data_IF_262773200644
#
_entry.id   IF_262773200644
#
_cell.length_a   1.000
_cell.length_b   1.000
_cell.length_c   1.000
_cell.angle_alpha   90.00
_cell.angle_beta   90.00
_cell.angle_gamma   90.00
#
_symmetry.space_group_name_H-M   'P 1'
#
loop_
_entity.id
_entity.type
_entity.pdbx_description
1 polymer ?
#
# COMPACT_ATOMS: atom_id res chain seq x y z
N UNK A 1 26.96 29.34 -13.35
CA UNK A 1 26.38 27.68 -13.04
C UNK A 1 25.11 27.67 -12.63
N UNK A 2 23.89 26.79 -13.19
CA UNK A 2 22.49 26.78 -12.24
C UNK A 2 22.66 25.84 -11.38
N UNK A 3 22.60 26.19 -10.40
CA UNK A 3 22.44 25.13 -8.94
C UNK A 3 20.88 24.49 -9.16
N UNK A 4 21.57 23.24 -9.30
CA UNK A 4 20.70 21.88 -8.61
C UNK A 4 19.52 21.90 -7.33
N UNK A 5 19.01 22.53 -7.43
CA UNK A 5 17.91 22.28 -5.89
C UNK A 5 17.50 21.42 -5.67
N UNK A 6 18.51 20.38 -5.03
CA UNK A 6 17.83 19.27 -4.19
C UNK A 6 16.46 19.31 -3.70
N UNK A 7 15.82 18.46 -4.86
CA UNK A 7 14.42 17.84 -4.14
C UNK A 7 14.51 16.49 -3.26
N UNK A 8 13.44 17.02 -2.18
CA UNK A 8 13.50 15.71 -1.08
C UNK A 8 12.37 14.63 -2.09
N UNK A 9 13.22 13.43 -1.73
CA UNK A 9 12.55 12.58 -2.77
C UNK A 9 11.70 11.99 -2.14
N UNK A 10 11.43 12.50 -0.69
CA UNK A 10 10.17 11.81 0.22
C UNK A 10 8.66 12.03 -0.54
N UNK A 11 9.18 13.37 -1.34
CA UNK A 11 7.51 14.12 -0.94
C UNK A 11 7.37 13.73 -3.04
N UNK A 12 8.11 12.68 -3.64
CA UNK A 12 7.59 11.87 -4.72
C UNK A 12 6.56 10.95 -4.12
N UNK A 13 5.58 10.64 -4.77
CA UNK A 13 4.58 9.39 -4.97
C UNK A 13 5.95 8.31 -5.06
N UNK A 14 5.20 6.89 -4.63
CA UNK A 14 6.30 5.95 -5.17
C UNK A 14 6.01 5.28 -5.92
N UNK A 15 6.93 4.75 -6.90
CA UNK A 15 6.97 4.51 -8.02
C UNK A 15 6.35 3.29 -8.21
N UNK A 16 5.44 3.13 -9.44
CA UNK A 16 4.07 1.47 -9.55
C UNK A 16 5.13 0.54 -9.04
N UNK A 17 6.39 0.36 -9.13
CA UNK A 17 7.48 -1.21 -8.63
C UNK A 17 7.50 -0.64 -7.60
N UNK A 18 7.82 -0.12 -6.41
CA UNK A 18 7.73 0.28 -5.15
C UNK A 18 6.45 0.09 -4.63
N UNK A 19 5.57 0.81 -5.43
CA UNK A 19 3.98 0.63 -4.66
C UNK A 19 4.16 -1.26 -5.00
N UNK A 20 4.12 -1.82 -5.90
CA UNK A 20 4.03 -3.14 -6.40
C UNK A 20 4.43 -4.21 -4.65
N UNK A 21 5.59 -3.66 -4.98
CA UNK A 21 6.72 -4.30 -3.51
C UNK A 21 5.86 -3.91 -2.10
N UNK A 22 5.45 -2.64 -1.54
CA UNK A 22 4.77 -2.65 -0.47
C UNK A 22 3.31 -3.01 -0.08
N UNK A 23 2.56 -3.08 -1.70
CA UNK A 23 1.51 -4.27 -1.27
C UNK A 23 1.54 -5.64 -1.17
N UNK A 24 2.87 -6.03 -1.39
CA UNK A 24 3.42 -7.43 -1.58
C UNK A 24 3.50 -7.88 -0.01
N UNK A 25 4.20 -6.57 0.63
CA UNK A 25 5.22 -6.57 2.33
C UNK A 25 3.62 -6.63 2.91
N UNK A 26 2.67 -6.06 2.52
CA UNK A 26 1.33 -5.73 3.57
C UNK A 26 0.91 -6.89 3.21
N UNK A 27 0.08 -7.44 2.40
CA UNK A 27 -0.56 -9.04 1.86
C UNK A 27 0.06 -9.81 2.90
N UNK A 28 1.36 -10.17 2.94
CA UNK A 28 1.61 -10.85 3.71
C UNK A 28 1.70 -10.47 5.66
N UNK A 29 2.29 -9.58 5.71
CA UNK A 29 2.25 -9.37 7.10
C UNK A 29 0.85 -9.33 7.50
N UNK A 30 -0.76 -8.92 6.84
CA UNK A 30 -2.17 -9.17 6.56
C UNK A 30 -2.12 -10.50 7.17
N UNK A 31 -1.66 -11.25 5.63
CA UNK A 31 -2.47 -13.02 6.09
C UNK A 31 -1.82 -13.46 7.50
N UNK A 32 -0.60 -12.98 8.05
CA UNK A 32 0.04 -13.20 9.04
C UNK A 32 -1.05 -13.05 10.57
N UNK A 33 -1.27 -11.96 10.29
CA UNK A 33 -2.59 -11.18 11.27
C UNK A 33 -3.68 -11.83 11.40
N UNK A 34 -3.77 -11.57 10.17
CA UNK A 34 -5.59 -13.11 10.42
C UNK A 34 -5.19 -14.15 10.74
N UNK A 35 -4.67 -14.85 10.27
CA UNK A 35 -4.35 -16.03 10.83
C UNK A 35 -3.65 -16.22 12.19
N UNK A 36 -3.39 -15.15 12.82
CA UNK A 36 -2.65 -15.50 13.89
C UNK A 36 -2.73 -16.63 14.90
N UNK A 37 -3.44 -16.97 15.45
CA UNK A 37 -4.54 -17.54 15.59
C UNK A 37 -4.58 -19.04 15.41
N UNK A 38 -3.90 -19.67 14.43
CA UNK A 38 -3.32 -20.94 13.70
C UNK A 38 -2.00 -21.11 14.16
N UNK A 39 -1.79 -22.38 14.49
CA UNK A 39 -0.17 -22.84 14.55
C UNK A 39 0.83 -22.26 13.50
N UNK A 40 0.02 -22.53 12.28
CA UNK A 40 1.09 -22.06 11.37
C UNK A 40 -0.03 -20.55 10.67
N UNK A 41 0.71 -19.67 11.21
CA UNK A 41 0.01 -18.34 10.68
C UNK A 41 0.11 -18.46 8.99
N UNK A 42 0.95 -18.74 8.17
CA UNK A 42 1.08 -18.45 6.58
C UNK A 42 1.55 -19.51 5.90
N UNK A 43 1.45 -19.68 4.68
CA UNK A 43 1.98 -20.57 3.81
C UNK A 43 2.99 -19.73 3.22
N UNK A 44 2.91 -18.10 3.00
CA UNK A 44 4.01 -17.68 2.40
C UNK A 44 5.20 -17.72 2.92
N UNK A 45 5.95 -17.17 2.02
CA UNK A 45 7.61 -16.89 2.36
C UNK A 45 8.11 -15.31 2.33
N UNK A 46 9.01 -14.95 2.88
CA UNK A 46 9.12 -12.97 2.74
C UNK A 46 9.57 -13.03 1.92
N UNK A 47 10.45 -13.52 1.21
CA UNK A 47 10.92 -13.58 -0.21
C UNK A 47 10.43 -13.59 -1.55
N UNK A 48 9.22 -13.79 -1.19
CA UNK A 48 8.22 -14.04 -2.37
C UNK A 48 7.12 -12.79 -1.93
N UNK A 49 7.37 -12.08 -0.96
CA UNK A 49 6.78 -10.44 -0.54
C UNK A 49 7.43 -10.11 -0.15
N UNK A 50 8.04 -9.43 -0.84
CA UNK A 50 9.04 -7.93 -0.99
C UNK A 50 9.65 -8.03 0.45
N UNK A 51 10.38 -9.10 1.00
CA UNK A 51 11.62 -9.36 1.54
C UNK A 51 12.59 -9.67 0.85
N UNK A 52 13.54 -9.49 1.37
CA UNK A 52 15.38 -9.94 1.04
C UNK A 52 16.08 -10.52 1.96
N UNK A 53 16.21 -11.99 2.26
CA UNK A 53 17.24 -12.50 3.39
C UNK A 53 18.54 -12.14 2.83
N UNK A 54 19.41 -11.13 3.98
CA UNK A 54 20.81 -10.57 3.89
C UNK A 54 21.34 -10.99 4.72
N UNK A 55 22.42 -11.94 5.52
CA UNK A 55 22.99 -11.85 6.31
C UNK A 55 22.43 -12.42 7.38
N UNK A 56 21.21 -13.60 6.95
CA UNK A 56 20.12 -14.14 8.26
C UNK A 56 19.25 -12.71 8.80
N UNK A 57 19.30 -11.82 8.01
CA UNK A 57 18.33 -10.51 8.33
C UNK A 57 17.28 -10.28 6.68
N UNK A 58 16.04 -10.21 7.52
CA UNK A 58 15.16 -9.48 6.16
C UNK A 58 15.37 -8.23 6.63
N UNK A 59 15.89 -8.15 5.00
CA UNK A 59 15.58 -6.55 4.69
C UNK A 59 14.15 -6.05 3.54
N UNK A 60 13.77 -4.92 3.52
CA UNK A 60 12.98 -4.79 2.36
C UNK A 60 13.47 -4.88 1.39
N UNK A 61 12.53 -5.21 -0.13
CA UNK A 61 12.89 -5.02 -1.48
C UNK A 61 12.28 -3.81 -1.75
N UNK A 62 12.50 -2.82 -1.68
CA UNK A 62 12.37 -1.74 -1.74
C UNK A 62 11.97 -1.85 -3.51
N UNK A 63 12.40 -2.24 -4.31
CA UNK A 63 11.94 -2.30 -5.84
C UNK A 63 12.56 -3.09 -6.52
N UNK A 64 12.31 -3.79 -7.93
CA UNK A 64 13.41 -4.59 -8.60
C UNK A 64 12.88 -4.04 -9.58
N UNK A 65 14.02 -4.85 -10.96
CA UNK A 65 14.37 -4.49 -12.28
C UNK A 65 14.97 -2.78 -12.33
N UNK A 66 15.32 -2.42 -13.54
CA UNK A 66 15.92 -1.20 -14.01
C UNK A 66 15.63 0.63 -12.97
N UNK A 67 16.25 0.82 -12.16
CA UNK A 67 15.96 2.24 -11.68
C UNK A 67 15.96 3.16 -12.77
N UNK A 68 16.74 2.77 -14.20
CA UNK A 68 17.30 3.74 -15.20
C UNK A 68 16.60 3.61 -15.84
N UNK A 69 15.63 4.70 -16.70
CA UNK A 69 14.95 4.99 -18.32
C UNK A 69 15.68 4.48 -19.05
N UNK A 70 15.23 3.21 -20.05
CA UNK A 70 15.89 2.58 -21.24
C UNK A 70 16.81 3.92 -22.42
N UNK A 71 16.01 5.04 -22.44
CA UNK A 71 16.70 5.73 -23.44
C UNK A 71 16.12 7.21 -22.26
N UNK A 72 17.30 8.50 -22.95
CA UNK A 72 17.20 9.75 -22.40
C UNK A 72 15.83 10.36 -22.82
N UNK A 73 15.11 9.90 -23.81
CA UNK A 73 13.82 10.14 -24.63
C UNK A 73 12.28 10.04 -23.59
N UNK A 74 12.98 9.11 -22.85
CA UNK A 74 11.47 8.13 -22.12
C UNK A 74 11.70 9.44 -20.72
N UNK A 75 12.83 10.27 -20.07
CA UNK A 75 12.65 11.37 -19.32
C UNK A 75 12.43 12.50 -20.02
N UNK A 76 12.28 12.79 -21.64
CA UNK A 76 12.40 13.95 -21.84
C UNK A 76 10.58 13.79 -22.31
N UNK A 77 9.84 13.99 -21.07
CA UNK A 77 8.12 14.21 -20.91
C UNK A 77 8.11 14.88 -22.28
N UNK A 78 7.29 14.00 -23.03
CA UNK A 78 6.60 14.32 -24.00
C UNK A 78 5.45 15.41 -23.87
N UNK A 79 6.53 16.77 -24.41
CA UNK A 79 5.61 17.94 -24.37
C UNK A 79 3.86 18.15 -24.92
N UNK A 80 3.08 18.50 -24.95
CA UNK A 80 1.85 17.82 -25.46
C UNK A 80 1.94 18.07 -26.62
N UNK A 81 1.99 16.78 -27.35
CA UNK A 81 1.91 16.40 -29.01
C UNK A 81 0.01 16.93 -29.11
N UNK A 82 -0.23 17.70 -29.14
CA UNK A 82 -1.80 18.42 -30.25
C UNK A 82 -1.59 17.52 -31.61
N UNK A 83 -1.27 16.25 -31.64
CA UNK A 83 -2.29 15.47 -32.97
C UNK A 83 -3.31 14.68 -32.24
N UNK A 84 -4.49 15.22 -32.58
CA UNK A 84 -5.15 14.03 -32.65
C UNK A 84 -5.06 12.75 -33.52
N UNK A 85 -5.11 11.79 -33.09
CA UNK A 85 -5.84 10.52 -34.09
C UNK A 85 -6.63 9.97 -33.12
N UNK A 86 -8.27 9.83 -33.47
CA UNK A 86 -8.86 9.14 -32.79
C UNK A 86 -8.81 7.48 -33.03
N UNK A 87 -8.33 6.67 -31.85
CA UNK A 87 -9.12 5.51 -31.65
C UNK A 87 -10.16 5.55 -30.30
N UNK A 88 -11.67 5.85 -30.91
CA UNK A 88 -12.56 5.13 -29.66
C UNK A 88 -12.69 4.34 -29.12
N UNK A 89 -12.21 4.16 -27.77
CA UNK A 89 -13.43 2.74 -27.09
C UNK A 89 -13.81 3.38 -25.56
N UNK A 90 -14.76 3.84 -24.97
CA UNK A 90 -15.42 3.61 -23.92
C UNK A 90 -15.30 4.36 -23.16
N UNK A 91 -16.02 5.38 -22.89
CA UNK A 91 -16.68 6.38 -21.54
C UNK A 91 -15.74 6.17 -20.47
N UNK A 92 -14.71 7.49 -20.08
CA UNK A 92 -14.14 7.97 -18.79
C UNK A 92 -15.01 8.71 -18.20
N UNK A 93 -15.45 8.10 -17.38
CA UNK A 93 -16.97 8.64 -16.27
C UNK A 93 -15.67 9.26 -15.37
N UNK A 94 -16.23 11.03 -15.82
CA UNK A 94 -15.37 11.91 -14.47
C UNK A 94 -16.37 11.57 -13.10
N UNK A 95 -14.85 11.53 -12.26
CA UNK A 95 -15.77 10.74 -11.05
C UNK A 95 -15.33 12.31 -10.32
N UNK A 96 -16.57 13.35 -9.58
CA UNK A 96 -16.39 14.28 -9.20
C UNK A 96 -16.50 14.10 -7.98
N UNK A 97 -15.80 14.77 -7.21
CA UNK A 97 -14.96 14.74 -5.81
C UNK A 97 -16.65 14.91 -5.11
N UNK A 98 -17.24 14.06 -4.29
CA UNK A 98 -18.57 14.22 -3.46
C UNK A 98 -17.50 14.09 -2.04
N UNK A 99 -17.12 14.77 -1.13
CA UNK A 99 -16.95 14.58 -0.27
C UNK A 99 -17.62 14.28 0.83
N UNK A 100 -17.65 12.16 0.74
CA UNK A 100 -18.78 11.59 1.92
C UNK A 100 -18.26 11.86 3.28
N UNK A 101 -18.89 12.65 3.66
CA UNK A 101 -18.64 12.74 5.23
C UNK A 101 -19.70 11.96 6.00
N UNK A 102 -18.77 11.03 6.52
CA UNK A 102 -19.23 9.46 7.27
C UNK A 102 -19.30 10.31 8.57
N UNK A 103 -20.90 10.62 8.52
CA UNK A 103 -21.66 10.88 10.18
C UNK A 103 -21.07 9.40 11.26
N UNK A 104 -19.92 9.56 11.90
CA UNK A 104 -19.93 8.79 12.95
C UNK A 104 -20.78 8.71 14.17
N UNK A 105 -21.74 7.44 13.86
CA UNK A 105 -22.90 7.32 15.21
C UNK A 105 -21.50 6.93 16.42
N UNK A 106 -21.48 7.52 17.25
CA UNK A 106 -21.52 6.97 18.09
C UNK A 106 -22.47 6.14 19.06
N UNK A 107 -22.73 5.02 18.80
CA UNK A 107 -23.42 4.27 19.97
C UNK A 107 -22.59 3.37 20.67
N UNK A 108 -22.74 4.14 22.14
CA UNK A 108 -21.47 3.80 23.48
C UNK A 108 -23.05 3.51 23.92
N UNK A 109 -23.40 1.95 23.68
CA UNK A 109 -24.16 1.47 24.81
C UNK A 109 -23.34 0.63 25.84
N UNK A 110 -22.77 0.92 26.55
CA UNK A 110 -22.41 0.48 27.91
C UNK A 110 -23.14 -0.10 28.79
N UNK A 111 -23.49 -1.38 28.03
CA UNK A 111 -24.42 -2.82 28.81
C UNK A 111 -23.17 -3.52 29.66
N UNK A 112 -23.83 -2.30 31.37
CA UNK A 112 -22.35 -3.67 32.18
C UNK A 112 -23.63 -4.05 32.89
N UNK A 113 -23.20 -5.35 32.87
CA UNK A 113 -23.96 -6.16 33.32
C UNK A 113 -22.84 -7.02 34.29
N UNK A 114 -23.50 -6.49 35.73
CA UNK A 114 -22.59 -7.26 37.06
C UNK A 114 -23.91 -8.18 37.02
N UNK A 115 -23.12 -9.42 36.71
CA UNK A 115 -23.20 -10.71 37.02
C UNK A 115 -22.81 -11.29 38.56
N UNK A 116 -23.48 -10.78 39.43
CA UNK A 116 -22.91 -11.47 41.06
C UNK A 116 -23.60 -12.85 40.53
N UNK A 117 -22.79 -13.13 40.82
CA UNK A 117 -22.63 -14.77 41.24
C UNK A 117 -21.93 -15.02 43.05
N UNK A 118 -23.30 -15.09 43.65
CA UNK A 118 -22.66 -15.08 44.99
C UNK A 118 -23.15 -16.85 45.05
N UNK A 119 -22.25 -17.64 45.32
CA UNK A 119 -22.98 -19.37 45.50
C UNK A 119 -21.38 -20.01 46.71
N UNK A 120 -22.33 -19.72 48.01
CA UNK A 120 -21.85 -20.71 48.63
C UNK A 120 -21.85 -22.06 47.89
N UNK A 121 -20.40 -22.85 48.24
CA UNK A 121 -21.00 -24.14 48.70
C UNK A 121 -19.42 -24.84 49.08
N UNK A 122 -19.50 -24.93 50.57
CA UNK A 122 -18.33 -26.37 50.85
C UNK A 122 -16.73 -25.95 51.31
#
# INVERSE_FOLDING_TARGET
MKKVVSYDSSNLPPCQRELHQQLLRTAYITNIWRNCHLKEPTILTPENNGWNLIDSRYDFNWFEGNTVPSSIFDILLQGPADTATAQSTEAEECISDEENIVEESDDDENSDSEISDDAEEN
#
